data_IF_688491368934
#
_entry.id   IF_688491368934
#
_cell.length_a   1.000
_cell.length_b   1.000
_cell.length_c   1.000
_cell.angle_alpha   90.00
_cell.angle_beta   90.00
_cell.angle_gamma   90.00
#
_symmetry.space_group_name_H-M   'P 1'
#
loop_
_entity.id
_entity.type
_entity.pdbx_description
1 polymer ?
#
# COMPACT_ATOMS: atom_id res chain seq x y z
N UNK A 1 6.83 -8.80 -1.78
CA UNK A 1 5.19 -8.91 -1.52
C UNK A 1 5.19 -10.53 -2.80
N UNK A 2 3.65 -11.31 -2.53
CA UNK A 2 3.11 -12.08 -3.36
C UNK A 2 2.10 -11.77 -3.90
N UNK A 3 2.19 -12.58 -5.51
CA UNK A 3 1.33 -11.83 -6.35
C UNK A 3 0.34 -12.87 -6.61
N UNK A 4 -1.22 -12.62 -6.41
CA UNK A 4 -2.26 -13.06 -6.35
C UNK A 4 -3.21 -12.53 -7.88
N UNK A 5 -3.20 -13.78 -8.87
CA UNK A 5 -3.52 -13.30 -10.25
C UNK A 5 -5.00 -13.94 -9.88
N UNK A 6 -6.31 -13.31 -10.59
CA UNK A 6 -7.34 -13.97 -10.40
C UNK A 6 -8.03 -14.70 -11.93
N UNK A 7 -8.44 -15.38 -12.22
CA UNK A 7 -8.18 -15.77 -13.95
C UNK A 7 -9.31 -16.73 -13.97
N UNK A 8 -10.03 -16.86 -14.97
CA UNK A 8 -11.27 -17.70 -15.20
C UNK A 8 -12.06 -17.26 -16.62
N UNK A 9 -12.96 -17.76 -16.92
CA UNK A 9 -13.76 -17.71 -17.88
C UNK A 9 -14.55 -15.75 -18.14
N UNK A 10 -14.57 -15.16 -19.04
CA UNK A 10 -15.33 -13.94 -18.92
C UNK A 10 -17.40 -14.22 -17.88
N UNK A 11 -17.35 -12.94 -17.39
CA UNK A 11 -18.78 -12.76 -16.67
C UNK A 11 -18.82 -14.26 -15.52
N UNK A 12 -17.57 -14.82 -15.31
CA UNK A 12 -17.68 -15.28 -13.97
C UNK A 12 -17.46 -14.56 -12.32
N UNK A 13 -17.15 -13.00 -12.84
CA UNK A 13 -17.25 -12.28 -11.96
C UNK A 13 -15.85 -11.57 -11.38
N UNK A 14 -14.43 -12.10 -12.21
CA UNK A 14 -12.93 -11.84 -11.59
C UNK A 14 -13.71 -10.49 -10.74
N UNK A 15 -13.70 -9.46 -11.65
CA UNK A 15 -13.77 -8.11 -11.34
C UNK A 15 -14.13 -7.83 -9.92
N UNK A 16 -15.74 -8.67 -10.30
CA UNK A 16 -16.31 -8.51 -8.81
C UNK A 16 -15.72 -9.34 -7.45
N UNK A 17 -15.10 -9.94 -7.33
CA UNK A 17 -14.24 -10.74 -6.51
C UNK A 17 -12.88 -10.00 -5.84
N UNK A 18 -12.53 -9.21 -6.85
CA UNK A 18 -11.35 -8.02 -6.79
C UNK A 18 -11.52 -6.74 -6.14
N UNK A 19 -13.11 -6.24 -6.84
CA UNK A 19 -13.18 -5.49 -6.18
C UNK A 19 -13.82 -5.74 -4.71
N UNK A 20 -14.59 -7.36 -3.64
CA UNK A 20 -14.95 -7.26 -3.09
C UNK A 20 -13.81 -7.74 -2.12
N UNK A 21 -12.82 -8.22 -2.18
CA UNK A 21 -11.68 -7.95 -2.08
C UNK A 21 -10.68 -6.55 -1.34
N UNK A 22 -11.07 -6.03 -2.10
CA UNK A 22 -10.73 -4.62 -1.91
C UNK A 22 -11.50 -3.62 -1.55
N UNK A 23 -12.81 -3.77 -1.18
CA UNK A 23 -13.17 -3.22 -0.20
C UNK A 23 -13.04 -3.59 1.08
N UNK A 24 -12.49 -4.31 1.85
CA UNK A 24 -12.39 -4.40 2.38
C UNK A 24 -10.75 -3.84 2.98
N UNK A 25 -11.45 -2.75 3.61
CA UNK A 25 -10.07 -1.70 4.93
C UNK A 25 -9.08 -1.25 4.07
N UNK A 26 -8.10 -1.77 3.06
CA UNK A 26 -6.86 -1.09 2.38
C UNK A 26 -6.61 -1.16 1.28
N UNK A 27 -6.87 -1.02 0.25
CA UNK A 27 -6.81 -1.35 -1.10
C UNK A 27 -6.12 0.52 -1.60
N UNK A 28 -4.93 0.07 -2.20
CA UNK A 28 -4.34 0.72 -3.37
C UNK A 28 -4.29 0.88 -4.47
N UNK A 29 -5.64 1.15 -4.81
CA UNK A 29 -6.00 1.07 -6.48
C UNK A 29 -5.28 2.11 -7.17
N UNK A 30 -4.44 1.79 -8.32
CA UNK A 30 -3.88 2.31 -9.20
C UNK A 30 -4.66 2.28 -10.73
N UNK A 31 -5.90 3.25 -10.33
CA UNK A 31 -6.55 3.68 -11.71
C UNK A 31 -6.28 5.07 -12.51
N UNK A 32 -5.42 4.55 -13.44
CA UNK A 32 -5.17 5.80 -14.46
C UNK A 32 -5.92 6.01 -14.73
N UNK A 33 -7.12 7.12 -15.05
CA UNK A 33 -7.87 7.71 -16.65
C UNK A 33 -6.33 7.80 -17.78
N UNK A 34 -6.55 6.96 -18.88
CA UNK A 34 -6.19 7.74 -19.82
C UNK A 34 -4.73 7.16 -19.89
N UNK A 35 -4.52 5.90 -19.59
CA UNK A 35 -3.18 5.47 -20.31
C UNK A 35 -3.91 3.75 -20.56
N UNK A 36 -4.04 3.36 -21.52
CA UNK A 36 -4.35 1.75 -21.71
C UNK A 36 -5.86 1.70 -21.08
N UNK A 37 -6.50 1.27 -21.66
CA UNK A 37 -7.76 0.07 -21.25
C UNK A 37 -7.40 -0.94 -20.52
N UNK A 38 -8.07 -1.36 -18.96
CA UNK A 38 -8.00 -2.75 -18.52
C UNK A 38 -7.06 -3.26 -18.13
N UNK A 39 -6.49 -2.37 -16.81
CA UNK A 39 -5.31 -3.36 -15.47
C UNK A 39 -5.94 -2.84 -14.15
N UNK A 40 -6.42 -3.68 -13.68
CA UNK A 40 -7.20 -4.10 -12.55
C UNK A 40 -5.71 -4.59 -11.82
N UNK A 41 -4.77 -3.92 -11.00
CA UNK A 41 -4.23 -4.04 -9.95
C UNK A 41 -3.76 -3.46 -9.18
N UNK A 42 -3.75 -4.27 -7.79
CA UNK A 42 -4.40 -3.59 -6.44
C UNK A 42 -3.12 -3.96 -5.74
N UNK A 43 -2.99 -3.96 -4.81
CA UNK A 43 -2.15 -4.02 -3.27
C UNK A 43 -3.23 -3.80 -2.15
N UNK A 44 -3.36 -4.96 -1.34
CA UNK A 44 -4.50 -5.56 -0.50
C UNK A 44 -3.62 -5.85 0.71
N UNK A 45 -4.57 -5.88 1.83
CA UNK A 45 -4.05 -6.14 2.77
C UNK A 45 -5.18 -7.35 3.45
N UNK A 46 -5.03 -7.95 3.98
CA UNK A 46 -5.32 -8.69 5.15
C UNK A 46 -4.73 -9.17 6.32
N UNK A 47 -5.06 -8.81 7.42
CA UNK A 47 -4.51 -8.79 9.04
C UNK A 47 -3.18 -7.97 8.65
N UNK A 48 -2.29 -8.61 8.92
CA UNK A 48 -1.23 -7.99 8.87
C UNK A 48 -0.24 -8.15 7.90
N UNK A 49 -0.75 -8.98 6.89
CA UNK A 49 0.26 -9.31 5.56
C UNK A 49 -0.58 -8.24 4.32
N UNK A 50 0.71 -7.79 3.97
CA UNK A 50 0.55 -7.81 2.55
C UNK A 50 0.60 -8.33 1.08
N UNK A 51 -0.43 -7.95 0.08
CA UNK A 51 -0.38 -9.18 -1.36
C UNK A 51 -0.68 -7.98 -2.42
N UNK A 52 -0.12 -8.30 -3.71
CA UNK A 52 -0.69 -8.10 -5.17
C UNK A 52 -1.75 -8.89 -5.12
N UNK A 53 -2.77 -8.10 -5.26
CA UNK A 53 -4.27 -8.60 -6.57
C UNK A 53 -3.90 -8.08 -7.84
N UNK A 54 -4.20 -9.33 -9.03
CA UNK A 54 -4.23 -9.14 -10.40
C UNK A 54 -5.58 -9.50 -11.03
N UNK A 55 -6.63 -8.65 -11.64
CA UNK A 55 -7.69 -9.34 -12.63
C UNK A 55 -7.16 -9.08 -13.96
N UNK A 56 -6.99 -10.66 -14.17
CA UNK A 56 -6.67 -10.65 -16.08
C UNK A 56 -8.11 -10.07 -16.96
N UNK A 57 -9.49 -10.29 -16.12
CA UNK A 57 -10.57 -9.92 -17.52
C UNK A 57 -10.18 -8.19 -17.80
N UNK A 58 -9.27 -7.40 -17.12
CA UNK A 58 -8.71 -6.18 -17.67
C UNK A 58 -7.58 -5.63 -18.16
N UNK A 59 -6.35 -7.41 -18.36
CA UNK A 59 -5.65 -7.36 -19.07
C UNK A 59 -5.75 -7.55 -20.13
N UNK A 60 -6.40 -8.38 -20.39
CA UNK A 60 -6.72 -9.40 -21.60
C UNK A 60 -7.88 -9.52 -22.16
N UNK A 61 -8.43 -8.49 -23.32
CA UNK A 61 -9.54 -8.42 -23.71
C UNK A 61 -10.16 -9.44 -23.89
N UNK A 62 -11.09 -9.83 -23.44
CA UNK A 62 -12.28 -11.18 -24.29
C UNK A 62 -12.67 -10.52 -25.42
N UNK A 63 -11.81 -11.15 -25.91
CA UNK A 63 -12.58 -10.75 -27.46
C UNK A 63 -13.59 -11.86 -28.14
N UNK A 64 -14.49 -11.69 -28.36
CA UNK A 64 -15.95 -12.50 -28.96
C UNK A 64 -15.70 -13.13 -29.60
N UNK A 65 -14.45 -13.06 -30.90
CA UNK A 65 -14.24 -14.14 -32.15
C UNK A 65 -13.18 -15.00 -31.74
N UNK A 66 -12.24 -14.82 -30.63
CA UNK A 66 -11.68 -16.50 -30.03
C UNK A 66 -11.05 -16.41 -28.85
N UNK A 67 -12.85 -16.78 -27.78
CA UNK A 67 -12.68 -16.71 -26.42
C UNK A 67 -11.53 -18.11 -25.88
N UNK A 68 -10.85 -18.69 -26.50
CA UNK A 68 -9.95 -19.92 -25.93
C UNK A 68 -8.59 -18.79 -25.98
N UNK A 69 -8.82 -18.57 -27.32
CA UNK A 69 -7.25 -17.83 -27.20
C UNK A 69 -6.97 -16.96 -25.96
N UNK A 70 -7.79 -16.53 -25.40
CA UNK A 70 -8.08 -15.18 -24.52
C UNK A 70 -8.08 -15.64 -22.86
N UNK A 71 -8.56 -17.19 -22.66
CA UNK A 71 -8.31 -17.53 -21.96
C UNK A 71 -6.93 -18.21 -21.62
N UNK A 72 -6.69 -18.96 -22.39
CA UNK A 72 -5.31 -19.05 -22.88
C UNK A 72 -4.23 -17.98 -22.04
N UNK A 73 -4.20 -17.28 -22.88
CA UNK A 73 -3.48 -16.04 -22.26
C UNK A 73 -3.28 -15.62 -21.20
N UNK A 74 -4.52 -15.80 -20.65
CA UNK A 74 -4.58 -15.32 -18.89
C UNK A 74 -4.42 -16.44 -17.81
N UNK A 75 -3.95 -17.89 -18.23
CA UNK A 75 -3.45 -18.61 -18.23
C UNK A 75 -1.94 -18.76 -18.19
N UNK A 76 -1.57 -18.78 -19.21
CA UNK A 76 0.11 -18.53 -19.33
C UNK A 76 0.48 -17.04 -18.60
N UNK A 77 -0.39 -15.93 -18.22
CA UNK A 77 0.31 -14.84 -17.78
C UNK A 77 0.15 -14.98 -16.17
N UNK A 78 -0.47 -15.88 -16.01
CA UNK A 78 -0.44 -16.40 -14.09
C UNK A 78 0.17 -17.05 -13.81
N UNK A 79 0.11 -17.98 -14.86
CA UNK A 79 1.50 -19.14 -14.29
C UNK A 79 2.70 -18.25 -14.07
N UNK A 80 3.45 -17.54 -15.70
CA UNK A 80 4.32 -16.81 -15.26
C UNK A 80 4.32 -15.20 -14.38
N UNK A 81 3.44 -15.29 -13.79
CA UNK A 81 3.52 -13.69 -13.14
C UNK A 81 2.95 -13.80 -11.27
N UNK A 82 2.27 -15.00 -10.91
CA UNK A 82 1.92 -15.59 -9.72
C UNK A 82 2.71 -16.29 -8.92
N UNK A 83 2.57 -15.83 -8.07
CA UNK A 83 3.17 -16.97 -6.71
C UNK A 83 1.40 -17.48 -6.07
N UNK A 84 0.20 -17.29 -6.61
CA UNK A 84 -1.07 -17.62 -5.97
C UNK A 84 -2.31 -17.46 -7.03
N UNK A 85 -2.63 -18.64 -7.53
CA UNK A 85 -3.73 -18.14 -8.80
C UNK A 85 -4.95 -18.35 -7.63
N UNK A 86 -5.79 -17.74 -8.37
CA UNK A 86 -7.08 -17.89 -8.08
C UNK A 86 -7.94 -18.08 -9.18
N UNK A 87 -8.61 -19.28 -9.11
CA UNK A 87 -9.24 -19.85 -10.51
C UNK A 87 -10.95 -19.28 -10.32
N UNK A 88 -11.74 -18.60 -11.02
CA UNK A 88 -12.94 -18.35 -10.28
C UNK A 88 -13.85 -19.00 -11.34
N UNK A 89 -14.67 -19.96 -10.80
CA UNK A 89 -15.94 -20.77 -11.64
C UNK A 89 -16.89 -19.37 -11.78
N UNK A 90 -18.67 -20.08 -11.81
CA UNK A 90 -19.49 -20.16 -12.18
C UNK A 90 -20.93 -20.81 -11.19
N UNK A 91 -20.88 -20.98 -10.21
CA UNK A 91 -22.39 -21.82 -9.16
C UNK A 91 -23.10 -21.62 -10.11
N UNK A 92 -23.78 -20.43 -10.71
CA UNK A 92 -25.18 -20.61 -10.92
C UNK A 92 -25.08 -21.39 -12.55
N UNK A 93 -23.95 -21.21 -13.72
CA UNK A 93 -24.06 -22.32 -14.47
C UNK A 93 -23.60 -23.23 -14.40
N UNK A 94 -22.68 -23.87 -13.39
CA UNK A 94 -22.20 -25.18 -13.08
C UNK A 94 -21.19 -25.37 -14.23
N UNK A 95 -20.25 -26.58 -14.00
CA UNK A 95 -18.94 -26.66 -14.71
C UNK A 95 -18.91 -26.73 -16.03
N UNK A 96 -18.09 -26.10 -16.69
CA UNK A 96 -18.39 -25.38 -17.99
C UNK A 96 -16.90 -26.30 -18.52
N UNK A 97 -16.80 -26.62 -19.99
CA UNK A 97 -15.72 -27.36 -20.53
C UNK A 97 -14.52 -26.45 -20.69
N UNK A 98 -14.48 -25.11 -20.63
CA UNK A 98 -13.20 -24.30 -21.04
C UNK A 98 -12.90 -23.96 -19.32
N UNK A 99 -13.90 -24.02 -17.97
CA UNK A 99 -13.12 -24.54 -16.78
C UNK A 99 -12.11 -25.93 -16.64
N UNK A 100 -12.73 -27.21 -17.54
CA UNK A 100 -11.93 -28.24 -17.58
C UNK A 100 -10.54 -28.39 -17.95
N UNK A 101 -10.70 -27.30 -19.48
CA UNK A 101 -9.41 -27.02 -19.78
C UNK A 101 -8.43 -26.27 -19.22
N UNK A 102 -8.67 -25.14 -18.98
CA UNK A 102 -8.21 -24.78 -17.38
C UNK A 102 -7.68 -25.09 -16.55
N UNK A 103 -8.42 -25.68 -15.97
CA UNK A 103 -7.69 -26.50 -14.95
C UNK A 103 -6.94 -28.12 -15.19
N UNK A 104 -6.78 -28.39 -16.90
CA UNK A 104 -6.00 -29.63 -17.28
C UNK A 104 -4.78 -28.54 -17.10
N UNK A 105 -4.30 -27.36 -17.51
CA UNK A 105 -2.92 -26.72 -16.85
C UNK A 105 -3.00 -26.17 -16.39
N UNK A 106 -3.69 -25.76 -14.73
CA UNK A 106 -2.96 -25.55 -14.11
C UNK A 106 -2.79 -26.65 -12.94
N UNK A 107 -3.45 -27.89 -13.61
CA UNK A 107 -2.64 -28.93 -12.58
C UNK A 107 -1.14 -29.74 -12.98
N UNK A 108 -0.64 -29.01 -13.31
CA UNK A 108 0.74 -29.29 -13.85
C UNK A 108 1.27 -28.02 -13.29
N UNK A 109 1.28 -27.02 -12.85
CA UNK A 109 2.05 -26.05 -12.42
C UNK A 109 1.94 -26.23 -10.63
N UNK A 110 3.46 -25.72 -11.04
CA UNK A 110 3.63 -25.94 -9.09
C UNK A 110 3.34 -24.62 -8.15
N UNK A 111 2.11 -24.12 -8.34
CA UNK A 111 2.17 -23.00 -8.18
C UNK A 111 0.28 -23.32 -7.29
N UNK A 112 0.34 -22.64 -6.18
CA UNK A 112 -0.97 -22.73 -5.22
C UNK A 112 -1.87 -22.33 -5.96
N UNK A 113 -3.43 -23.20 -6.12
CA UNK A 113 -4.42 -22.77 -7.00
C UNK A 113 -5.71 -23.01 -5.91
N UNK A 114 -6.28 -22.33 -6.08
CA UNK A 114 -7.72 -22.26 -5.19
C UNK A 114 -9.00 -21.91 -6.09
N UNK A 115 -9.67 -22.66 -6.15
CA UNK A 115 -10.70 -22.53 -7.14
C UNK A 115 -12.25 -21.83 -6.23
N UNK A 116 -12.28 -20.89 -6.75
CA UNK A 116 -13.71 -19.68 -6.52
C UNK A 116 -14.85 -19.99 -7.24
N UNK A 117 -15.64 -20.98 -6.59
CA UNK A 117 -17.58 -21.25 -7.05
C UNK A 117 -18.11 -19.89 -6.61
N UNK A 118 -17.92 -19.00 -7.53
CA UNK A 118 -19.16 -17.37 -7.51
C UNK A 118 -20.49 -18.01 -7.84
N UNK A 119 -21.00 -16.74 -6.88
CA UNK A 119 -22.53 -16.35 -7.40
C UNK A 119 -23.24 -17.67 -6.09
N UNK A 120 -23.17 -18.69 -5.69
CA UNK A 120 -23.10 -19.42 -4.61
C UNK A 120 -24.25 -18.38 -3.39
N UNK A 121 -24.92 -17.72 -3.98
CA UNK A 121 -26.12 -16.76 -3.17
C UNK A 121 -27.24 -17.48 -2.03
N UNK A 122 -27.26 -19.09 -2.26
CA UNK A 122 -27.64 -19.62 -1.52
C UNK A 122 -27.40 -20.66 -1.08
N UNK A 123 -27.64 -21.61 -0.12
CA UNK A 123 -27.28 -23.13 0.33
C UNK A 123 -27.23 -24.15 -0.77
N UNK A 124 -28.39 -24.18 -1.30
CA UNK A 124 -28.35 -24.93 -2.30
C UNK A 124 -27.04 -24.88 -3.78
N UNK A 125 -26.99 -23.49 -3.89
CA UNK A 125 -25.55 -23.59 -4.99
C UNK A 125 -24.32 -23.56 -4.05
N UNK A 126 -24.40 -23.18 -2.86
CA UNK A 126 -23.31 -23.10 -2.34
C UNK A 126 -22.92 -24.73 -2.01
N UNK A 127 -23.84 -25.61 -2.46
CA UNK A 127 -23.60 -27.64 -2.15
C UNK A 127 -23.29 -28.02 -3.86
N UNK A 128 -23.86 -27.07 -4.83
CA UNK A 128 -23.42 -27.18 -6.08
C UNK A 128 -22.29 -27.32 -6.28
N UNK A 129 -21.23 -26.28 -5.43
CA UNK A 129 -20.30 -25.67 -5.49
C UNK A 129 -19.36 -27.16 -5.42
N UNK A 130 -19.49 -27.95 -4.93
CA UNK A 130 -19.10 -29.05 -4.93
C UNK A 130 -18.62 -29.87 -6.14
N UNK A 131 -19.14 -29.72 -7.15
CA UNK A 131 -19.06 -30.08 -8.54
C UNK A 131 -17.94 -29.96 -9.10
N UNK A 132 -17.18 -28.29 -8.60
CA UNK A 132 -15.81 -28.42 -9.04
C UNK A 132 -15.10 -29.05 -8.41
N UNK A 133 -15.18 -30.34 -7.69
CA UNK A 133 -13.76 -30.73 -6.96
C UNK A 133 -13.51 -32.17 -8.74
N UNK A 134 -14.76 -32.00 -9.64
CA UNK A 134 -14.03 -32.75 -11.38
C UNK A 134 -12.97 -31.77 -11.30
N UNK A 135 -12.59 -30.31 -11.03
CA UNK A 135 -11.51 -30.08 -11.70
C UNK A 135 -10.10 -30.42 -10.94
N UNK A 136 -9.97 -31.08 -10.18
CA UNK A 136 -8.74 -32.24 -9.33
C UNK A 136 -8.37 -31.24 -9.07
N UNK A 137 -8.88 -30.25 -7.57
CA UNK A 137 -8.26 -29.28 -6.24
C UNK A 137 -8.93 -29.74 -5.50
N UNK A 138 -8.51 -29.26 -4.02
CA UNK A 138 -9.17 -29.63 -2.78
C UNK A 138 -9.92 -28.61 -2.27
N UNK A 139 -8.96 -27.54 -2.08
CA UNK A 139 -9.27 -26.42 -1.99
C UNK A 139 -10.62 -25.64 -2.84
N UNK A 140 -12.12 -25.79 -2.80
CA UNK A 140 -13.06 -24.70 -3.28
C UNK A 140 -13.78 -23.86 -2.01
N UNK A 141 -13.96 -22.78 -2.98
CA UNK A 141 -14.72 -21.75 -1.92
C UNK A 141 -15.92 -21.35 -2.33
N UNK A 142 -17.16 -21.79 -2.11
CA UNK A 142 -18.20 -20.64 -2.43
C UNK A 142 -18.42 -19.93 -1.59
N UNK A 143 -18.64 -18.80 -2.89
CA UNK A 143 -18.71 -17.35 -2.62
C UNK A 143 -19.50 -16.54 -3.08
N UNK A 144 -20.01 -15.82 -2.71
CA UNK A 144 -20.89 -14.42 -2.98
C UNK A 144 -20.54 -13.10 -3.07
N UNK A 145 -19.69 -12.33 -4.06
CA UNK A 145 -19.01 -11.16 -4.47
C UNK A 145 -20.08 -10.36 -3.85
N UNK A 146 -21.80 -10.65 -4.38
CA UNK A 146 -22.33 -9.89 -4.72
C UNK A 146 -22.69 -9.25 -3.17
N UNK A 147 -22.97 -10.39 -2.56
CA UNK A 147 -23.51 -10.28 -0.77
C UNK A 147 -22.29 -10.81 0.13
N UNK A 148 -21.17 -11.01 -0.47
CA UNK A 148 -19.83 -10.64 0.27
C UNK A 148 -19.54 -11.81 1.33
N UNK A 149 -20.32 -13.30 0.98
CA UNK A 149 -20.71 -14.37 1.72
C UNK A 149 -19.21 -15.48 0.99
N UNK A 150 -18.22 -16.14 1.98
CA UNK A 150 -17.00 -17.10 1.98
C UNK A 150 -15.94 -16.40 1.51
N UNK A 151 -15.85 -14.93 1.64
CA UNK A 151 -14.74 -14.07 0.92
C UNK A 151 -13.74 -14.26 2.28
N UNK A 152 -14.04 -14.26 3.45
CA UNK A 152 -13.11 -14.40 4.77
C UNK A 152 -12.38 -16.15 4.52
N UNK A 153 -13.23 -16.73 4.17
CA UNK A 153 -12.91 -18.08 4.50
C UNK A 153 -11.71 -18.31 3.40
N UNK A 154 -11.99 -17.66 1.98
CA UNK A 154 -10.81 -17.60 1.02
C UNK A 154 -9.60 -17.07 1.44
N UNK A 155 -9.41 -15.91 2.13
CA UNK A 155 -8.58 -14.78 2.50
C UNK A 155 -7.92 -15.35 3.65
N UNK A 156 -8.65 -16.51 4.44
CA UNK A 156 -8.03 -16.98 5.72
C UNK A 156 -7.39 -18.19 4.86
N UNK A 157 -7.05 -19.02 4.02
CA UNK A 157 -6.23 -19.56 3.51
C UNK A 157 -5.06 -19.09 2.50
N UNK A 158 -5.73 -17.82 1.89
CA UNK A 158 -4.67 -17.47 1.15
C UNK A 158 -3.59 -17.10 2.33
N UNK A 159 -3.98 -16.34 3.20
CA UNK A 159 -3.33 -16.11 4.16
C UNK A 159 -1.99 -16.94 4.70
N UNK A 160 -2.00 -18.10 4.52
CA UNK A 160 -1.28 -19.77 5.20
C UNK A 160 -0.50 -19.47 4.08
N UNK A 161 -0.42 -19.36 2.87
CA UNK A 161 0.28 -19.06 2.07
C UNK A 161 1.50 -17.67 1.67
N UNK A 162 0.83 -16.75 2.56
CA UNK A 162 1.87 -15.43 2.52
C UNK A 162 2.90 -15.66 3.07
N UNK A 163 3.87 -15.29 3.06
CA UNK A 163 5.17 -15.08 3.65
C UNK A 163 4.79 -14.30 5.17
N UNK A 164 5.35 -14.69 5.77
CA UNK A 164 5.20 -13.54 7.51
C UNK A 164 5.50 -12.92 7.33
N UNK A 165 5.34 -11.71 7.60
CA UNK A 165 5.69 -9.95 8.06
C UNK A 165 6.88 -9.98 8.42
N UNK A 166 7.81 -10.87 8.69
CA UNK A 166 8.81 -11.27 9.55
C UNK A 166 10.14 -11.16 8.58
N UNK A 167 9.92 -10.39 7.47
CA UNK A 167 11.33 -9.80 6.84
C UNK A 167 12.43 -10.10 8.15
N UNK A 168 13.62 -10.77 7.81
CA UNK A 168 14.78 -10.66 8.79
C UNK A 168 15.26 -9.37 9.10
N UNK A 169 14.77 -8.32 10.38
CA UNK A 169 14.87 -7.20 10.02
C UNK A 169 16.62 -6.55 10.70
N UNK A 170 17.20 -6.49 9.72
CA UNK A 170 18.03 -6.30 9.43
C UNK A 170 17.97 -4.93 10.62
N UNK A 171 18.22 -4.93 11.56
CA UNK A 171 18.25 -3.82 13.06
C UNK A 171 18.80 -2.03 12.33
N UNK A 172 18.08 -1.23 12.26
CA UNK A 172 18.30 0.08 11.54
C UNK A 172 17.04 0.70 11.18
N UNK A 173 17.19 1.81 10.88
CA UNK A 173 16.74 2.55 10.16
C UNK A 173 15.89 2.40 9.01
N UNK A 174 15.02 2.18 8.29
CA UNK A 174 14.85 1.68 7.01
C UNK A 174 14.10 3.23 6.10
N UNK A 175 14.59 3.50 5.26
CA UNK A 175 13.98 4.99 4.79
C UNK A 175 14.14 4.52 3.29
N UNK A 176 12.93 4.47 2.59
CA UNK A 176 12.63 4.53 1.09
C UNK A 176 12.11 6.37 0.52
N UNK A 177 13.11 6.10 -0.41
CA UNK A 177 13.34 7.53 -1.30
C UNK A 177 12.55 6.90 -2.28
N UNK A 178 11.45 7.71 -2.79
CA UNK A 178 10.22 7.64 -4.01
C UNK A 178 10.06 9.30 -4.77
N UNK A 179 9.77 9.24 -6.08
CA UNK A 179 9.33 10.15 -6.56
C UNK A 179 9.15 9.64 -7.86
N UNK A 180 8.75 10.82 -8.84
CA UNK A 180 8.93 10.66 -10.03
C UNK A 180 10.19 10.51 -11.02
N UNK A 181 10.00 9.94 -12.21
CA UNK A 181 11.87 9.99 -12.44
C UNK A 181 12.42 11.40 -12.74
N UNK A 182 13.54 11.30 -12.90
CA UNK A 182 14.32 12.15 -12.99
C UNK A 182 14.18 13.91 -11.74
N UNK A 183 13.53 13.55 -10.51
CA UNK A 183 13.56 14.64 -9.47
C UNK A 183 14.96 14.38 -8.69
N UNK A 184 15.47 13.96 -8.78
CA UNK A 184 17.32 13.77 -8.22
C UNK A 184 17.06 12.54 -7.14
N UNK A 185 16.33 11.41 -7.26
CA UNK A 185 16.33 10.04 -6.53
C UNK A 185 17.81 9.79 -6.19
N UNK A 186 18.46 9.43 -7.43
CA UNK A 186 19.28 9.01 -7.75
C UNK A 186 20.89 9.62 -7.18
N UNK A 187 20.70 10.84 -7.59
CA UNK A 187 21.76 12.03 -6.97
C UNK A 187 21.69 11.41 -5.71
N UNK A 188 20.99 11.79 -4.70
CA UNK A 188 20.84 12.04 -3.75
C UNK A 188 20.98 10.52 -2.78
N UNK A 189 21.02 9.55 -3.04
CA UNK A 189 21.76 8.32 -2.80
C UNK A 189 23.12 8.23 -3.18
N UNK A 190 23.42 8.41 -3.91
CA UNK A 190 24.94 8.61 -5.01
C UNK A 190 25.84 9.89 -3.64
N UNK A 191 24.76 11.17 -3.35
CA UNK A 191 25.71 11.93 -2.74
C UNK A 191 25.92 11.45 -1.26
N UNK A 192 24.91 10.44 -0.85
CA UNK A 192 25.50 10.26 0.30
C UNK A 192 26.18 8.92 0.35
N UNK A 193 26.31 7.86 -0.51
CA UNK A 193 27.22 6.57 -0.16
C UNK A 193 28.73 7.58 -1.14
N UNK A 194 28.82 8.44 -1.81
CA UNK A 194 30.17 8.88 -2.25
C UNK A 194 30.96 10.14 -1.29
N UNK A 195 30.48 9.84 0.16
CA UNK A 195 30.74 10.46 1.15
C UNK A 195 31.85 9.50 2.09
N UNK A 196 33.32 10.04 2.46
CA UNK A 196 33.95 9.55 3.51
C UNK A 196 33.51 9.58 4.79
N UNK A 197 32.32 10.36 5.24
CA UNK A 197 31.62 9.93 6.81
C UNK A 197 30.31 8.80 6.59
N UNK A 198 30.53 7.90 5.68
CA UNK A 198 29.24 6.59 5.56
C UNK A 198 30.04 5.56 5.66
N UNK A 199 30.05 4.71 6.49
CA UNK A 199 30.39 2.82 6.06
C UNK A 199 29.06 2.49 5.04
N UNK A 200 29.58 2.18 3.73
CA UNK A 200 29.08 1.26 2.66
C UNK A 200 28.74 -0.12 2.89
N UNK A 201 27.77 -0.97 3.34
CA UNK A 201 27.61 -2.24 2.80
C UNK A 201 26.61 -2.67 2.09
N UNK A 202 27.17 -3.41 1.27
CA UNK A 202 25.87 -3.70 0.09
C UNK A 202 25.14 -5.21 0.83
N UNK A 203 24.05 -5.27 1.01
CA UNK A 203 23.18 -6.34 1.21
C UNK A 203 22.44 -6.57 0.22
N UNK A 204 22.54 -8.12 -0.86
CA UNK A 204 21.82 -8.33 -1.58
C UNK A 204 20.07 -8.59 -1.02
N UNK A 205 19.13 -8.39 -1.64
CA UNK A 205 17.58 -8.15 -0.76
C UNK A 205 17.05 -9.62 -0.58
N UNK A 206 16.48 -9.43 -0.21
CA UNK A 206 15.65 -11.32 -0.05
C UNK A 206 14.58 -11.09 -1.02
N UNK A 207 14.61 -10.64 -2.00
CA UNK A 207 13.88 -10.40 -3.14
C UNK A 207 14.49 -10.18 -4.13
N UNK A 208 14.36 -11.30 -5.32
CA UNK A 208 15.40 -11.43 -6.44
C UNK A 208 15.44 -10.56 -7.29
N UNK A 209 14.99 -8.86 -7.11
CA UNK A 209 15.53 -7.62 -8.21
C UNK A 209 15.90 -6.63 -6.89
N UNK A 210 15.82 -6.22 -5.73
CA UNK A 210 16.49 -4.83 -4.90
C UNK A 210 17.76 -5.06 -4.36
N UNK A 211 17.90 -4.44 -4.01
CA UNK A 211 19.41 -4.00 -3.60
C UNK A 211 19.64 -3.08 -2.51
N UNK A 212 19.59 -3.45 -1.35
CA UNK A 212 19.43 -1.75 -0.10
C UNK A 212 21.18 -1.31 0.39
N UNK A 213 21.49 -0.27 0.77
CA UNK A 213 22.32 0.06 0.67
C UNK A 213 22.22 0.67 2.36
N UNK A 214 23.29 0.06 3.59
CA UNK A 214 23.66 0.22 4.86
C UNK A 214 24.56 1.24 4.80
N UNK A 215 24.17 2.19 5.55
CA UNK A 215 25.43 3.27 5.91
C UNK A 215 25.15 3.60 7.29
N UNK A 216 25.80 4.01 7.89
CA UNK A 216 26.22 4.32 9.21
C UNK A 216 26.74 5.46 9.31
N UNK A 217 25.54 6.41 9.84
CA UNK A 217 25.22 8.13 10.08
C UNK A 217 24.71 8.00 11.80
N UNK A 218 25.64 8.81 12.46
CA UNK A 218 25.91 9.39 13.61
C UNK A 218 25.83 8.52 14.78
N UNK A 219 26.56 7.54 14.31
CA UNK A 219 26.40 6.05 15.22
C UNK A 219 25.13 4.88 15.15
N UNK A 220 24.30 5.19 14.12
CA UNK A 220 22.96 4.48 13.86
C UNK A 220 22.86 4.23 12.39
N UNK A 221 22.70 2.66 12.41
CA UNK A 221 22.56 1.57 11.69
C UNK A 221 21.07 2.39 10.10
N UNK A 222 21.56 3.09 8.83
CA UNK A 222 20.37 3.47 8.10
C UNK A 222 20.43 2.46 6.94
N UNK A 223 19.49 2.04 6.59
CA UNK A 223 19.09 1.62 5.35
C UNK A 223 18.15 1.89 4.87
N UNK A 224 18.84 2.75 3.22
CA UNK A 224 18.14 3.22 1.88
C UNK A 224 17.82 1.42 1.48
N UNK A 225 16.41 1.79 1.05
CA UNK A 225 15.90 0.74 0.66
C UNK A 225 15.62 1.29 -1.19
N UNK A 226 16.06 -0.28 -1.61
CA UNK A 226 15.65 -0.21 -3.59
C UNK A 226 16.43 0.61 -3.92
N UNK A 227 18.03 0.97 -3.28
CA UNK A 227 19.20 1.23 -4.27
C UNK A 227 19.26 1.25 -5.56
N UNK A 228 19.08 -0.41 -5.97
CA UNK A 228 19.61 -0.49 -7.56
C UNK A 228 18.25 -0.20 -8.43
N UNK A 229 17.79 -0.12 -8.02
CA UNK A 229 16.41 0.84 -8.92
C UNK A 229 16.82 2.05 -9.51
N UNK A 230 17.46 2.80 -8.60
CA UNK A 230 17.81 4.02 -8.42
C UNK A 230 19.22 3.87 -9.37
N UNK A 231 20.00 3.27 -9.47
CA UNK A 231 21.14 3.05 -10.08
C UNK A 231 21.01 2.88 -11.63
N UNK A 232 20.01 1.35 -11.42
CA UNK A 232 19.95 0.75 -13.18
C UNK A 232 18.42 1.37 -13.75
N UNK A 233 19.01 2.15 -14.99
CA UNK A 233 17.61 2.48 -16.30
C UNK A 233 17.45 1.10 -16.81
N UNK A 234 16.43 0.90 -16.20
CA UNK A 234 15.50 -0.44 -16.81
C UNK A 234 15.48 -0.54 -18.22
N UNK A 235 15.53 -1.46 -19.03
CA UNK A 235 15.82 -1.80 -20.02
C UNK A 235 14.39 -2.21 -21.00
N UNK A 236 13.45 -2.27 -20.06
CA UNK A 236 12.46 -2.84 -20.71
C UNK A 236 11.30 -1.62 -20.77
N UNK A 237 10.61 -1.70 -22.35
CA UNK A 237 10.40 -0.49 -22.86
C UNK A 237 8.36 -1.18 -22.94
N UNK A 238 8.18 -2.32 -22.39
CA UNK A 238 6.97 -2.38 -21.90
C UNK A 238 6.46 -2.97 -20.77
N UNK A 239 5.33 -2.14 -19.80
CA UNK A 239 4.74 -2.21 -18.75
C UNK A 239 6.12 -1.60 -17.80
N UNK A 240 6.64 -0.74 -17.53
CA UNK A 240 7.94 0.59 -17.12
C UNK A 240 6.90 0.95 -16.09
N UNK A 241 5.75 1.69 -16.24
CA UNK A 241 4.99 2.34 -15.03
C UNK A 241 4.25 1.09 -13.85
N UNK A 242 3.99 0.43 -14.32
CA UNK A 242 3.52 -0.57 -13.60
C UNK A 242 4.82 -1.11 -12.13
N UNK A 243 5.20 -1.88 -13.32
CA UNK A 243 6.90 -2.34 -12.05
C UNK A 243 7.57 -1.24 -11.29
N UNK A 244 7.55 -0.01 -11.63
CA UNK A 244 7.75 0.98 -10.95
C UNK A 244 6.94 1.74 -9.61
N UNK A 245 5.41 1.10 -9.98
CA UNK A 245 4.15 1.53 -8.91
C UNK A 245 4.42 0.20 -8.19
N UNK A 246 4.90 -0.97 -8.49
CA UNK A 246 5.01 -1.92 -7.34
C UNK A 246 6.01 -1.77 -6.78
N UNK A 247 7.36 -1.46 -7.16
CA UNK A 247 8.51 -1.18 -6.64
C UNK A 247 8.16 0.12 -5.10
N UNK A 248 7.75 1.01 -5.76
CA UNK A 248 7.38 2.14 -5.11
C UNK A 248 6.34 1.79 -3.69
N UNK A 249 5.58 1.06 -4.32
CA UNK A 249 4.85 0.25 -2.89
C UNK A 249 5.36 -0.45 -1.88
N UNK A 250 6.06 -1.48 -2.49
CA UNK A 250 7.20 -2.32 -1.78
C UNK A 250 8.12 -1.61 -0.61
N UNK A 251 8.65 -0.32 -1.18
CA UNK A 251 9.65 0.27 -0.71
C UNK A 251 9.33 1.19 0.51
N UNK A 252 8.28 1.04 0.22
CA UNK A 252 6.82 2.46 1.14
C UNK A 252 6.44 1.16 2.24
N UNK A 253 6.03 0.23 2.26
CA UNK A 253 5.58 -0.97 2.99
C UNK A 253 7.15 -1.71 4.36
N UNK A 254 8.13 -1.23 3.18
CA UNK A 254 9.34 -2.02 4.26
C UNK A 254 9.85 -0.87 4.72
N UNK A 255 9.72 0.67 4.64
CA UNK A 255 10.27 1.93 5.20
C UNK A 255 9.84 2.07 7.04
N UNK A 256 10.76 2.57 7.28
CA UNK A 256 10.26 3.16 8.76
C UNK A 256 9.84 4.46 8.20
N UNK A 257 10.55 5.48 7.68
CA UNK A 257 10.02 6.90 7.32
C UNK A 257 10.27 6.49 5.28
N UNK A 258 9.37 7.01 5.15
CA UNK A 258 9.57 7.52 3.15
C UNK A 258 9.90 9.28 3.45
N UNK A 259 10.51 9.14 2.04
CA UNK A 259 10.98 10.25 1.26
C UNK A 259 10.64 10.53 0.36
N UNK A 260 9.36 11.75 0.66
CA UNK A 260 8.76 12.07 -0.59
C UNK A 260 9.46 13.08 -1.75
N UNK A 261 10.22 13.07 -2.86
CA UNK A 261 11.45 13.64 -3.59
C UNK A 261 10.45 14.38 -4.46
N UNK A 262 10.27 15.67 -4.69
CA UNK A 262 9.53 16.68 -5.47
C UNK A 262 10.73 17.59 -6.09
N UNK A 263 10.53 17.77 -7.45
CA UNK A 263 11.22 18.77 -8.08
C UNK A 263 10.55 20.17 -7.62
N UNK A 264 11.76 20.98 -7.21
CA UNK A 264 11.12 22.35 -6.96
C UNK A 264 11.13 23.52 -7.82
N UNK A 265 11.90 23.22 -9.03
CA UNK A 265 12.03 24.25 -10.60
C UNK A 265 10.57 24.11 -11.15
N UNK A 266 9.90 22.80 -10.87
CA UNK A 266 8.31 22.79 -11.54
C UNK A 266 7.39 23.34 -10.70
N UNK A 267 5.96 23.17 -11.04
CA UNK A 267 4.88 22.67 -10.67
C UNK A 267 4.64 21.73 -9.96
N UNK A 268 3.65 21.54 -9.12
CA UNK A 268 3.16 20.18 -8.52
C UNK A 268 1.99 19.59 -9.21
N UNK A 269 2.89 17.92 -9.96
CA UNK A 269 1.78 17.86 -10.70
C UNK A 269 0.62 16.43 -9.92
N UNK A 270 -0.10 16.14 -10.88
CA UNK A 270 -0.90 15.05 -10.41
C UNK A 270 -0.35 13.89 -9.78
N UNK A 271 0.95 13.51 -10.84
CA UNK A 271 2.01 12.45 -10.10
C UNK A 271 2.49 12.31 -9.37
N UNK A 272 2.66 13.48 -8.63
CA UNK A 272 3.21 13.89 -7.32
C UNK A 272 2.51 13.86 -6.51
N UNK A 273 1.23 14.27 -6.04
CA UNK A 273 -0.29 14.24 -5.13
C UNK A 273 -0.65 13.12 -5.22
N UNK A 274 -0.72 11.48 -6.31
CA UNK A 274 -0.46 10.28 -6.19
C UNK A 274 0.39 9.65 -4.67
N UNK A 275 1.54 10.33 -5.32
CA UNK A 275 2.43 9.29 -5.10
C UNK A 275 2.47 9.75 -3.55
N UNK A 276 1.93 10.62 -3.21
CA UNK A 276 1.74 11.32 -1.55
C UNK A 276 0.53 10.50 -0.68
N UNK A 277 -0.33 10.21 -2.04
CA UNK A 277 -1.53 9.90 -1.33
C UNK A 277 -1.32 8.68 -0.75
N UNK A 278 -0.39 7.56 -1.81
CA UNK A 278 -0.15 6.35 -1.45
C UNK A 278 0.54 6.09 -0.02
N UNK A 279 1.26 6.75 0.53
CA UNK A 279 2.07 6.84 1.34
C UNK A 279 1.52 7.29 2.65
N UNK A 280 0.43 8.26 2.69
CA UNK A 280 -0.64 8.90 3.69
C UNK A 280 -1.60 7.41 3.67
N UNK A 281 -1.99 6.39 2.34
CA UNK A 281 -3.27 5.91 2.99
C UNK A 281 -2.42 4.17 3.53
N UNK A 282 -1.35 4.28 3.60
CA UNK A 282 0.05 3.13 3.98
C UNK A 282 -0.28 3.67 5.45
N UNK A 283 0.22 4.92 5.72
CA UNK A 283 -0.10 5.37 7.50
C UNK A 283 1.58 5.15 7.17
N UNK A 284 2.33 5.32 6.61
CA UNK A 284 3.87 5.75 6.98
C UNK A 284 4.60 7.01 6.73
N UNK A 285 4.88 7.43 8.20
CA UNK A 285 5.98 8.52 8.81
C UNK A 285 6.23 8.91 6.97
N UNK A 286 6.39 9.96 6.89
CA UNK A 286 6.84 11.00 5.50
C UNK A 286 7.75 12.12 5.78
N UNK A 287 8.44 12.67 4.82
CA UNK A 287 8.92 13.78 5.06
C UNK A 287 9.24 13.58 3.17
N UNK A 288 8.52 15.10 3.12
CA UNK A 288 8.48 15.97 1.72
C UNK A 288 9.77 16.65 1.36
N UNK A 289 10.50 16.18 0.37
CA UNK A 289 12.02 16.82 0.05
C UNK A 289 11.76 17.19 -1.42
N UNK A 290 11.84 18.86 -1.37
CA UNK A 290 11.97 19.97 -2.67
C UNK A 290 13.53 19.91 -3.24
N UNK A 291 13.45 19.16 -3.76
CA UNK A 291 15.08 18.99 -4.71
C UNK A 291 15.49 20.07 -5.67
N UNK A 292 16.51 20.27 -5.66
CA UNK A 292 17.35 21.46 -6.66
C UNK A 292 16.57 22.89 -6.65
N UNK A 293 16.46 22.79 -5.65
CA UNK A 293 16.85 23.88 -5.12
C UNK A 293 17.86 25.10 -5.40
N UNK A 294 19.01 24.75 -5.98
CA UNK A 294 20.33 25.76 -6.27
C UNK A 294 19.38 25.98 -8.34
N UNK A 295 18.11 25.44 -8.53
CA UNK A 295 17.89 26.30 -10.01
C UNK A 295 17.08 27.46 -9.24
N UNK A 296 16.09 27.48 -8.25
CA UNK A 296 15.65 28.29 -7.92
C UNK A 296 16.20 30.02 -7.46
N UNK A 297 16.04 31.16 -7.46
CA UNK A 297 16.66 32.23 -7.13
C UNK A 297 16.33 32.31 -5.72
N UNK A 298 17.39 32.75 -4.58
CA UNK A 298 17.32 32.68 -3.67
C UNK A 298 16.68 33.26 -2.70
N UNK A 299 16.01 34.82 -3.43
CA UNK A 299 14.38 35.41 -2.72
C UNK A 299 13.04 34.48 -3.34
N UNK A 300 12.97 33.79 -4.34
CA UNK A 300 12.18 32.84 -4.50
C UNK A 300 11.62 31.36 -3.60
N UNK A 301 13.27 30.92 -3.00
CA UNK A 301 13.07 29.36 -2.06
C UNK A 301 12.01 29.59 -1.49
N UNK A 302 11.80 30.97 -0.33
CA UNK A 302 10.96 30.74 0.49
C UNK A 302 9.44 30.63 -0.28
N UNK A 303 8.98 31.55 -0.89
CA UNK A 303 7.84 31.28 -1.61
C UNK A 303 7.48 30.21 -2.05
N UNK A 304 8.67 29.03 -2.98
CA UNK A 304 8.54 28.17 -3.60
C UNK A 304 7.72 27.32 -2.57
N UNK A 305 8.42 27.05 -0.98
CA UNK A 305 8.34 26.33 -0.53
C UNK A 305 6.80 26.24 -0.07
N UNK A 306 5.88 27.56 0.67
CA UNK A 306 5.02 28.18 0.75
C UNK A 306 3.89 27.69 0.14
N UNK A 307 4.35 27.70 -1.54
CA UNK A 307 3.34 27.27 -2.17
C UNK A 307 3.29 25.58 -2.36
N UNK A 308 4.13 25.00 -2.37
CA UNK A 308 4.52 23.33 -1.89
C UNK A 308 3.00 23.24 -0.70
N UNK A 309 3.58 23.80 0.52
CA UNK A 309 2.91 23.60 2.06
C UNK A 309 1.65 23.89 1.62
N UNK A 310 1.25 24.98 0.50
CA UNK A 310 -0.32 25.33 0.48
C UNK A 310 -0.77 24.36 -0.57
N UNK A 311 -0.42 23.51 -1.81
CA UNK A 311 -0.77 22.78 -2.14
C UNK A 311 -1.21 21.34 -2.08
N UNK A 312 -0.26 20.98 -0.91
CA UNK A 312 0.01 20.10 0.33
C UNK A 312 -0.95 19.86 0.92
N UNK A 313 -1.46 20.68 1.73
CA UNK A 313 -2.34 21.15 2.71
C UNK A 313 -2.75 19.90 2.99
N UNK A 314 -3.43 19.01 2.67
CA UNK A 314 -3.69 17.64 3.50
C UNK A 314 -2.41 16.86 3.42
N UNK A 315 -1.41 17.30 3.57
CA UNK A 315 -0.15 16.47 3.84
C UNK A 315 0.52 17.30 5.03
N UNK A 316 -0.17 18.40 5.90
CA UNK A 316 0.69 19.73 6.62
C UNK A 316 1.49 18.91 7.91
N UNK A 317 1.13 17.72 8.55
CA UNK A 317 1.76 17.30 9.32
C UNK A 317 3.03 16.78 8.90
N UNK A 318 3.31 16.57 7.38
CA UNK A 318 4.61 16.42 7.02
C UNK A 318 5.98 17.56 7.17
N UNK A 319 6.85 16.96 7.33
CA UNK A 319 8.09 18.28 6.96
C UNK A 319 8.46 18.80 5.98
N UNK A 320 8.82 19.68 5.41
CA UNK A 320 8.74 20.39 4.49
C UNK A 320 10.80 20.54 4.08
N UNK A 321 11.39 20.16 3.26
CA UNK A 321 12.72 20.57 3.27
C UNK A 321 13.27 20.83 2.04
N UNK A 322 13.82 22.04 1.43
CA UNK A 322 14.65 22.43 0.55
C UNK A 322 15.84 22.07 0.42
N UNK A 323 16.32 21.11 -0.48
CA UNK A 323 17.84 20.94 -0.59
C UNK A 323 18.20 21.21 -1.75
N UNK A 324 19.35 21.19 -2.61
CA UNK A 324 20.06 20.70 -3.64
C UNK A 324 21.29 19.47 -3.66
N UNK A 325 20.59 18.69 -4.12
CA UNK A 325 21.72 17.02 -4.00
C UNK A 325 22.13 17.64 -4.98
N UNK A 326 22.85 18.58 -6.08
CA UNK A 326 24.09 18.87 -6.70
C UNK A 326 25.05 19.88 -5.61
N UNK A 327 24.93 20.69 -4.92
CA UNK A 327 25.49 21.40 -4.02
C UNK A 327 25.70 20.49 -3.04
N UNK A 328 24.79 19.92 -2.29
CA UNK A 328 24.81 18.91 -1.00
C UNK A 328 24.27 19.89 -0.18
N UNK A 329 23.45 20.70 0.26
CA UNK A 329 22.97 21.81 0.38
C UNK A 329 21.53 21.14 1.18
N UNK A 330 21.68 20.58 2.93
CA UNK A 330 20.26 20.17 3.55
C UNK A 330 20.47 18.26 3.37
N UNK A 331 21.23 17.88 2.23
CA UNK A 331 21.10 16.68 1.88
C UNK A 331 21.27 15.92 3.52
N UNK A 332 21.83 15.68 4.48
CA UNK A 332 22.64 15.29 5.66
C UNK A 332 20.37 15.96 6.49
N UNK A 333 20.45 16.80 6.32
CA UNK A 333 19.33 17.28 6.85
C UNK A 333 18.11 16.00 7.10
N UNK A 334 17.78 15.71 5.50
CA UNK A 334 16.78 14.44 5.30
C UNK A 334 16.95 13.91 6.51
N UNK A 335 18.16 12.94 6.40
CA UNK A 335 18.39 11.93 7.28
C UNK A 335 17.92 12.38 8.56
N UNK A 336 18.37 13.37 9.12
CA UNK A 336 18.21 13.77 10.78
C UNK A 336 16.96 14.10 11.04
N UNK A 337 16.03 14.22 10.15
CA UNK A 337 14.58 14.68 10.42
C UNK A 337 13.95 12.77 10.22
N UNK A 338 14.45 12.44 9.17
CA UNK A 338 14.27 10.61 9.44
C UNK A 338 14.24 10.15 10.88
N UNK A 339 15.82 10.05 11.63
CA UNK A 339 15.45 10.22 12.88
C UNK A 339 15.03 10.43 13.81
N UNK A 340 14.56 11.63 13.68
CA UNK A 340 13.55 12.64 14.35
C UNK A 340 12.22 11.79 14.73
N UNK A 341 11.86 11.88 13.01
CA UNK A 341 10.53 11.12 13.15
C UNK A 341 10.43 9.71 13.73
N UNK A 342 11.50 8.50 13.38
CA UNK A 342 11.41 7.44 13.56
C UNK A 342 11.15 7.58 15.35
N UNK A 343 12.23 8.35 16.05
CA UNK A 343 12.05 8.99 17.65
C UNK A 343 11.07 9.10 18.07
N UNK A 344 10.34 9.82 17.42
CA UNK A 344 8.65 10.39 17.83
C UNK A 344 7.80 9.17 17.74
N UNK A 345 8.09 7.92 17.21
CA UNK A 345 7.39 6.73 16.93
C UNK A 345 6.79 6.27 18.00
N UNK A 346 6.14 6.65 19.43
CA UNK A 346 6.45 6.84 20.50
C UNK A 346 4.96 6.05 21.50
N UNK A 347 4.73 4.59 22.67
CA UNK A 347 3.49 4.60 22.79
C UNK A 347 3.09 5.68 24.14
N UNK A 348 2.18 5.95 23.95
CA UNK A 348 1.45 6.83 24.78
C UNK A 348 1.42 6.57 26.10
N UNK A 349 1.59 6.86 27.24
CA UNK A 349 1.02 6.55 28.22
C UNK A 349 -0.25 6.33 28.54
N UNK A 350 -0.91 5.66 29.58
CA UNK A 350 -2.31 5.40 29.79
C UNK A 350 -2.88 7.01 30.01
N UNK A 351 -2.67 7.66 31.18
CA UNK A 351 -2.66 8.85 31.37
C UNK A 351 -2.52 9.61 30.36
N UNK A 352 -1.44 9.90 29.43
CA UNK A 352 -1.72 10.85 28.17
C UNK A 352 -2.98 10.54 27.41
N UNK A 353 -3.72 9.07 27.17
CA UNK A 353 -4.46 9.16 26.11
C UNK A 353 -5.72 8.99 27.17
N UNK A 354 -5.67 9.10 28.64
CA UNK A 354 -6.97 10.11 29.29
C UNK A 354 -7.23 11.06 29.17
N UNK A 355 -5.87 11.84 29.27
CA UNK A 355 -6.22 13.53 29.04
C UNK A 355 -6.29 13.92 27.91
N UNK A 356 -6.01 13.51 26.39
CA UNK A 356 -6.67 13.29 25.50
C UNK A 356 -8.45 13.37 25.13
N UNK A 357 -8.50 11.76 25.46
CA UNK A 357 -10.35 11.66 25.87
C UNK A 357 -10.96 12.72 26.25
N UNK A 358 -10.54 12.81 27.30
CA UNK A 358 -11.13 14.31 28.65
C UNK A 358 -11.26 15.19 27.40
N UNK A 359 -10.20 15.94 26.95
CA UNK A 359 -10.00 16.93 26.37
C UNK A 359 -11.16 17.20 25.37
N UNK A 360 -11.28 15.87 24.65
CA UNK A 360 -11.85 15.45 23.34
C UNK A 360 -13.62 15.66 23.74
N UNK A 361 -14.07 14.81 24.77
CA UNK A 361 -15.22 14.98 25.10
C UNK A 361 -15.50 16.28 25.76
N UNK A 362 -14.71 16.95 26.07
CA UNK A 362 -14.97 18.42 26.82
C UNK A 362 -15.75 19.43 25.54
N UNK A 363 -14.70 19.14 24.62
CA UNK A 363 -14.88 19.91 23.34
C UNK A 363 -15.25 19.82 22.58
N UNK A 364 -15.45 18.50 21.96
CA UNK A 364 -16.18 18.18 20.84
C UNK A 364 -17.55 17.33 21.15
N UNK A 365 -19.05 18.09 20.80
CA UNK A 365 -19.91 16.96 21.03
C UNK A 365 -20.26 16.46 19.72
N UNK A 366 -20.50 14.83 20.32
CA UNK A 366 -20.81 13.87 19.12
C UNK A 366 -21.88 13.77 18.86
N UNK A 367 -22.90 14.25 19.79
CA UNK A 367 -24.38 14.51 19.76
C UNK A 367 -25.23 13.37 20.64
N UNK A 368 -26.34 13.44 20.24
CA UNK A 368 -27.32 12.54 21.34
C UNK A 368 -27.71 11.33 20.39
N UNK A 369 -27.84 10.46 20.85
CA UNK A 369 -28.79 9.49 20.68
C UNK A 369 -29.58 8.41 21.55
N UNK A 370 -31.07 8.29 20.96
CA UNK A 370 -31.80 7.54 22.35
C UNK A 370 -32.03 8.68 23.50
N UNK A 371 -31.93 10.07 23.63
CA UNK A 371 -31.74 11.05 24.70
C UNK A 371 -30.78 10.99 25.11
N UNK A 372 -29.44 10.34 25.00
CA UNK A 372 -28.39 9.86 25.41
C UNK A 372 -27.34 10.50 24.97
N UNK A 373 -26.45 10.97 26.02
CA UNK A 373 -25.21 11.69 25.12
C UNK A 373 -24.00 10.71 24.58
N UNK A 374 -23.42 11.08 23.35
CA UNK A 374 -22.32 9.97 23.07
C UNK A 374 -20.98 10.31 23.15
N UNK A 375 -20.65 9.69 23.95
CA UNK A 375 -18.79 10.08 24.65
C UNK A 375 -18.27 8.92 23.76
N UNK A 376 -16.99 9.44 24.24
CA UNK A 376 -15.78 8.53 23.65
C UNK A 376 -15.12 7.92 25.07
N UNK A 377 -15.71 7.03 25.07
CA UNK A 377 -15.00 5.83 26.30
C UNK A 377 -13.63 5.90 26.62
N UNK A 378 -12.86 5.33 25.44
CA UNK A 378 -11.49 4.80 26.07
C UNK A 378 -10.94 5.20 24.29
N UNK A 379 -9.77 5.29 24.39
CA UNK A 379 -8.17 5.81 23.07
C UNK A 379 -7.85 4.85 22.99
N UNK A 380 -7.32 3.69 22.52
CA UNK A 380 -6.33 2.55 22.28
C UNK A 380 -5.80 2.43 21.54
N UNK A 381 -4.40 3.35 21.78
CA UNK A 381 -2.79 2.92 20.52
C UNK A 381 -2.46 1.87 20.70
N UNK A 382 -2.44 1.65 19.41
CA UNK A 382 -1.71 -0.08 18.70
C UNK A 382 -0.32 0.11 19.02
N UNK A 383 0.09 -1.19 20.02
CA UNK A 383 1.39 -1.12 20.46
C UNK A 383 2.41 -1.30 18.91
N UNK A 384 2.21 -2.00 17.48
CA UNK A 384 2.78 -2.36 16.88
C UNK A 384 2.74 -1.41 15.71
N UNK A 385 1.66 -0.18 15.56
CA UNK A 385 1.52 1.28 14.85
C UNK A 385 1.24 1.73 15.81
N UNK A 386 2.11 2.36 16.32
CA UNK A 386 1.66 3.54 17.32
C UNK A 386 1.22 4.93 16.81
N UNK A 387 1.14 4.49 15.70
CA UNK A 387 0.27 5.86 14.87
C UNK A 387 -0.89 5.48 14.52
N UNK A 388 -1.44 4.47 15.04
CA UNK A 388 -2.86 4.07 14.85
C UNK A 388 -3.63 4.24 16.28
N UNK A 389 -4.88 4.60 16.36
CA UNK A 389 -5.63 4.35 17.48
C UNK A 389 -7.28 4.18 17.50
N UNK A 390 -7.31 3.18 18.54
CA UNK A 390 -8.63 2.46 18.11
C UNK A 390 -9.99 3.99 19.09
N UNK A 391 -10.85 4.25 18.38
CA UNK A 391 -11.76 4.87 19.24
C UNK A 391 -13.05 4.14 19.73
N UNK A 392 -13.02 4.20 21.26
CA UNK A 392 -14.52 3.15 21.68
C UNK A 392 -15.54 3.72 22.05
N UNK A 393 -16.41 4.42 21.67
CA UNK A 393 -17.08 5.20 21.66
C UNK A 393 -18.81 4.16 23.24
N UNK A 394 -19.32 4.92 23.85
CA UNK A 394 -20.60 4.17 24.79
C UNK A 394 -21.49 4.02 24.15
N UNK A 395 -21.43 4.37 22.58
CA UNK A 395 -22.61 3.66 21.47
C UNK A 395 -22.09 3.75 20.07
N UNK A 396 -22.57 2.91 19.10
CA UNK A 396 -21.99 2.40 17.73
C UNK A 396 -22.79 3.64 17.17
N UNK A 397 -21.43 4.66 16.32
CA UNK A 397 -21.95 6.17 15.70
C UNK A 397 -21.10 5.81 14.71
N UNK A 398 -21.58 7.17 13.85
CA UNK A 398 -20.80 7.29 12.58
C UNK A 398 -20.44 8.46 12.23
N UNK A 399 -18.51 8.21 12.77
CA UNK A 399 -18.09 9.52 13.08
C UNK A 399 -17.57 10.54 12.24
N UNK A 400 -18.36 11.76 11.75
CA UNK A 400 -17.93 12.71 10.77
C UNK A 400 -16.35 13.20 10.29
N UNK A 401 -16.26 13.20 9.24
CA UNK A 401 -15.05 13.68 8.84
C UNK A 401 -14.38 14.92 9.76
N UNK A 402 -15.39 16.09 10.08
CA UNK A 402 -14.61 17.24 10.43
C UNK A 402 -14.55 16.48 12.40
N UNK A 403 -14.95 15.24 12.64
CA UNK A 403 -15.18 14.88 14.23
C UNK A 403 -13.53 14.73 14.36
N UNK A 404 -13.08 13.85 13.22
CA UNK A 404 -11.79 12.72 13.21
C UNK A 404 -10.54 13.84 12.88
N UNK A 405 -10.73 14.96 12.09
CA UNK A 405 -10.25 16.03 12.05
C UNK A 405 -9.35 17.03 13.36
N UNK A 406 -10.72 16.90 13.96
CA UNK A 406 -10.30 17.41 15.61
C UNK A 406 -9.63 16.35 16.59
N UNK A 407 -9.72 15.23 16.55
CA UNK A 407 -9.38 14.18 17.00
C UNK A 407 -7.44 14.18 17.03
N UNK A 408 -7.60 14.26 15.67
CA UNK A 408 -6.17 14.11 15.11
C UNK A 408 -5.94 15.82 15.67
N UNK A 409 -6.44 16.35 15.51
CA UNK A 409 -5.45 18.27 16.14
C UNK A 409 -5.54 17.69 17.61
N UNK A 410 -6.54 17.27 18.13
CA UNK A 410 -6.11 16.86 20.06
C UNK A 410 -4.64 16.26 20.17
N UNK A 411 -4.49 15.03 19.74
CA UNK A 411 -3.55 14.35 19.68
C UNK A 411 -2.42 15.00 19.60
N UNK A 412 -2.44 15.64 18.21
CA UNK A 412 -1.00 16.49 17.50
C UNK A 412 -0.83 17.34 18.36
N UNK A 413 -1.71 17.90 19.37
CA UNK A 413 -1.34 19.18 19.65
C UNK A 413 -0.62 18.78 21.56
N UNK A 414 -0.86 17.64 22.14
CA UNK A 414 -0.43 16.79 23.12
C UNK A 414 0.80 16.07 22.89
N UNK A 415 1.00 15.66 21.42
CA UNK A 415 2.28 14.89 20.94
C UNK A 415 2.59 15.26 19.48
N UNK A 416 3.77 15.48 19.90
CA UNK A 416 5.15 15.70 18.75
C UNK A 416 4.77 14.81 17.76
N UNK A 417 4.00 14.26 16.62
CA UNK A 417 3.46 13.15 16.06
C UNK A 417 3.88 13.91 14.22
N UNK A 418 4.65 14.92 13.90
CA UNK A 418 5.64 15.71 13.00
C UNK A 418 6.55 14.49 11.85
N UNK A 419 5.55 14.77 10.92
CA UNK A 419 5.83 13.87 10.10
C UNK A 419 5.09 12.27 10.23
N UNK A 420 4.10 12.22 11.06
CA UNK A 420 3.83 10.81 11.43
C UNK A 420 2.24 10.71 10.93
N UNK A 421 1.56 10.26 10.09
CA UNK A 421 0.40 10.31 10.08
C UNK A 421 -0.68 9.61 10.80
N UNK A 422 -1.69 10.08 11.32
CA UNK A 422 -2.18 9.55 12.78
C UNK A 422 -3.58 8.48 11.78
N UNK A 423 -3.53 7.27 12.32
CA UNK A 423 -4.84 6.79 11.89
C UNK A 423 -5.74 6.49 12.63
N UNK A 424 -7.03 6.75 12.51
CA UNK A 424 -8.12 6.73 13.27
C UNK A 424 -9.25 5.50 13.32
N UNK A 425 -9.59 4.38 13.93
CA UNK A 425 -10.28 3.58 13.94
C UNK A 425 -11.89 3.91 14.97
N UNK A 426 -12.95 3.47 14.23
CA UNK A 426 -14.08 3.36 15.41
C UNK A 426 -15.06 2.31 14.84
#
# INVERSE_FOLDING_TARGET
MKKIVIIGRPNVGKSSLFNAILRRKIAIIDNKPGVTRDRNYAVAQFNDKYFYIIDTGGIIPDNEDDLSKSVFRQVEFAIKESDIIIFITDSKEGLNPYDKDIANILRNVNIPVFIVANKADNENRAMGAMEFHQLGFNDIFPISCLHRIGIYDLLDKVYEYLPDSNIPEVSGLHIAIIGKPNVGKSSYVNKILNQERVIVSEIPGTTRDSVDSIIKYKNRKIILIDTAGLKHKAKYKEHIDYYMFLRTVDSIIRANVVVVMIDASFDLTFQDKRIFNIVKKMGRPVIIVLNKSDLLPPDLRKKTREYFEKELHFASFAPFLLISTLSGKGVYKVIDTAIEINNNMKILTSKNLKDIRDDINEKLPFGLKYKRAIDLRNIIQNKDNPNHFNLKFNMKIDVKDFQLKYIEKAIRKLYNFKGIPIKLHW
#
